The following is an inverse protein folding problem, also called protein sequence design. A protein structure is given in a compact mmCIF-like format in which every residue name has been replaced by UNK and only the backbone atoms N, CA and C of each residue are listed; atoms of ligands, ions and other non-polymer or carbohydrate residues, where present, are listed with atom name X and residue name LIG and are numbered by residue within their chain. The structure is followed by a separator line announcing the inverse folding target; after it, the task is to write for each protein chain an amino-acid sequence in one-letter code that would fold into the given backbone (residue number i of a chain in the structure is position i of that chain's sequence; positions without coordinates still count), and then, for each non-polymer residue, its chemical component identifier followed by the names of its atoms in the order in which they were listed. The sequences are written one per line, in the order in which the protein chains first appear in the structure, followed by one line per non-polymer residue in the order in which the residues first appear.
data_IF_171578262410
#
_entry.id   IF_171578262410
#
_cell.length_a   1.000
_cell.length_b   1.000
_cell.length_c   1.000
_cell.angle_alpha   90.00
_cell.angle_beta   90.00
_cell.angle_gamma   90.00
#
_symmetry.space_group_name_H-M   'P 1'
#
loop_
_entity.id
_entity.type
_entity.pdbx_description
1 polymer ?
#
# COMPACT_ATOMS: atom_id res chain seq x y z
N UNK A 1 -7.37 14.09 -19.94
CA UNK A 1 -7.61 13.01 -19.14
C UNK A 1 -7.23 13.03 -17.48
N UNK A 2 -7.90 12.54 -16.57
CA UNK A 2 -7.56 12.66 -15.53
C UNK A 2 -5.87 12.77 -14.33
N UNK A 3 -5.74 13.31 -13.91
CA UNK A 3 -4.56 13.47 -13.26
C UNK A 3 -3.86 12.07 -13.26
N UNK A 4 -4.58 11.07 -12.37
CA UNK A 4 -3.98 9.89 -12.72
C UNK A 4 -3.65 8.96 -13.40
N UNK A 5 -4.97 8.96 -14.54
CA UNK A 5 -4.48 8.56 -16.15
C UNK A 5 -3.43 8.97 -16.53
N UNK A 6 -3.20 10.18 -16.22
CA UNK A 6 -1.82 10.72 -17.05
C UNK A 6 -0.57 10.16 -16.40
N UNK A 7 -0.54 9.95 -14.81
CA UNK A 7 0.75 9.49 -14.28
C UNK A 7 0.32 7.98 -14.63
N UNK A 8 -0.16 6.87 -14.54
CA UNK A 8 0.07 5.17 -14.51
C UNK A 8 0.93 4.72 -15.52
N UNK A 9 1.18 5.10 -16.39
CA UNK A 9 2.47 4.28 -16.69
C UNK A 9 3.98 4.89 -16.68
N UNK A 10 3.84 6.19 -15.74
CA UNK A 10 4.98 6.99 -14.88
C UNK A 10 5.15 5.90 -13.55
N UNK A 11 4.00 5.54 -13.33
CA UNK A 11 3.79 4.50 -11.72
C UNK A 11 4.39 3.30 -11.78
N UNK A 12 4.02 2.51 -13.47
CA UNK A 12 3.61 0.91 -13.64
C UNK A 12 5.48 1.24 -13.92
N UNK A 13 6.04 2.08 -14.93
CA UNK A 13 7.86 2.16 -14.67
C UNK A 13 8.62 1.76 -13.38
N UNK A 14 8.00 2.58 -12.25
CA UNK A 14 8.97 2.46 -11.12
C UNK A 14 9.18 0.98 -10.99
N UNK A 15 10.51 0.74 -10.25
CA UNK A 15 10.84 -0.74 -10.03
C UNK A 15 9.79 -0.77 -8.47
N UNK A 16 9.02 -2.02 -8.31
CA UNK A 16 8.02 -2.50 -7.55
C UNK A 16 9.34 -2.23 -5.39
N UNK A 17 10.73 -2.48 -6.06
CA UNK A 17 11.55 -2.03 -4.23
C UNK A 17 11.50 -0.65 -4.76
N UNK A 18 11.37 0.42 -5.36
CA UNK A 18 11.21 1.63 -5.19
C UNK A 18 9.84 2.32 -4.55
N UNK A 19 8.60 1.61 -5.39
CA UNK A 19 7.62 1.59 -4.72
C UNK A 19 7.09 1.06 -3.22
N UNK A 20 7.83 -0.01 -3.05
CA UNK A 20 8.09 -0.35 -1.53
C UNK A 20 8.85 0.97 -0.50
N UNK A 21 9.77 0.94 -0.81
CA UNK A 21 10.37 2.20 -0.30
C UNK A 21 9.89 3.23 0.04
N UNK A 22 9.10 3.81 -0.51
CA UNK A 22 7.72 4.98 -0.66
C UNK A 22 7.07 4.87 0.39
N UNK A 23 6.28 3.26 0.46
CA UNK A 23 5.13 2.58 1.40
C UNK A 23 6.00 2.71 2.33
N UNK A 24 7.22 2.55 2.88
CA UNK A 24 7.65 2.28 4.26
C UNK A 24 7.93 3.41 4.49
N UNK A 25 8.59 4.61 4.00
CA UNK A 25 8.50 6.03 4.44
C UNK A 25 7.32 6.49 4.97
N UNK A 26 6.41 6.08 4.07
CA UNK A 26 4.91 6.19 4.79
C UNK A 26 4.50 6.48 5.88
N UNK A 27 4.63 4.49 6.74
CA UNK A 27 4.96 4.22 7.77
C UNK A 27 5.69 4.83 8.94
N UNK A 28 7.07 4.89 8.52
CA UNK A 28 7.69 5.59 9.07
C UNK A 28 7.06 6.93 9.81
N UNK A 29 6.94 7.57 8.96
CA UNK A 29 6.03 8.85 9.04
C UNK A 29 4.78 9.15 9.81
N UNK A 30 4.06 8.10 9.52
CA UNK A 30 3.34 8.03 10.08
C UNK A 30 2.60 7.55 11.44
N UNK A 31 3.78 6.27 11.70
CA UNK A 31 4.38 5.71 13.30
C UNK A 31 4.58 7.34 14.09
N UNK A 32 5.18 8.16 13.18
CA UNK A 32 6.06 9.13 14.41
C UNK A 32 4.90 10.10 14.87
N UNK A 33 3.84 9.93 13.60
CA UNK A 33 2.87 10.95 14.13
C UNK A 33 1.94 10.56 14.64
N UNK A 34 1.61 9.15 15.41
CA UNK A 34 0.36 8.40 15.34
C UNK A 34 -0.16 9.08 16.66
N UNK A 35 0.50 10.39 18.12
CA UNK A 35 -0.42 10.67 18.54
C UNK A 35 -1.04 11.86 18.34
N UNK A 36 -0.80 12.20 16.89
CA UNK A 36 -1.70 13.77 16.39
C UNK A 36 -2.76 13.17 15.61
N UNK A 37 -2.07 12.19 14.82
CA UNK A 37 -3.57 11.68 14.01
C UNK A 37 -4.48 10.57 14.88
N UNK A 38 -3.76 10.36 15.85
CA UNK A 38 -5.19 9.59 17.26
C UNK A 38 -5.82 10.66 17.62
N UNK A 39 -5.39 11.60 17.74
CA UNK A 39 -6.33 12.83 18.60
C UNK A 39 -7.05 13.56 17.24
N UNK A 40 -6.83 13.89 15.57
CA UNK A 40 -7.33 13.94 14.79
C UNK A 40 -8.66 13.33 14.64
N UNK A 41 -8.39 11.91 14.85
CA UNK A 41 -9.17 10.85 14.55
C UNK A 41 -10.39 10.44 15.51
N UNK A 42 -9.61 11.01 17.04
CA UNK A 42 -10.76 11.52 17.79
C UNK A 42 -11.73 12.29 17.89
N UNK A 43 -11.08 13.39 16.85
CA UNK A 43 -11.70 14.59 17.21
C UNK A 43 -12.76 14.64 15.86
N UNK A 44 -12.49 13.74 14.54
CA UNK A 44 -13.01 14.06 13.61
C UNK A 44 -14.32 12.97 13.81
N UNK A 45 -14.12 11.59 14.08
CA UNK A 45 -15.05 10.82 13.98
C UNK A 45 -15.60 10.12 15.65
N UNK A 46 -15.26 10.33 17.08
CA UNK A 46 -15.74 10.19 18.30
C UNK A 46 -15.04 9.44 18.77
N UNK A 47 -13.82 9.16 18.32
CA UNK A 47 -13.59 7.45 18.42
C UNK A 47 -12.75 7.68 20.02
N UNK A 48 -12.97 6.73 20.94
CA UNK A 48 -12.35 6.93 21.96
C UNK A 48 -10.61 6.43 21.89
N UNK A 49 -9.78 7.59 22.57
CA UNK A 49 -8.26 7.66 22.20
C UNK A 49 -7.40 5.95 22.05
N UNK A 50 -8.21 5.16 22.95
CA UNK A 50 -7.59 3.53 22.62
C UNK A 50 -8.23 2.44 21.14
N UNK A 51 -9.30 3.19 20.88
CA UNK A 51 -9.77 2.84 19.43
C UNK A 51 -8.71 3.96 18.13
N UNK A 52 -8.74 5.22 18.66
CA UNK A 52 -8.28 5.99 17.75
C UNK A 52 -6.95 5.68 17.51
N UNK A 53 -6.06 5.55 18.83
CA UNK A 53 -4.59 4.91 18.86
C UNK A 53 -4.52 3.35 17.41
N UNK A 54 -5.35 2.46 18.15
CA UNK A 54 -5.26 1.29 17.27
C UNK A 54 -5.60 1.32 16.32
N UNK A 55 -6.45 2.21 15.51
CA UNK A 55 -6.79 2.63 14.45
C UNK A 55 -5.94 3.07 13.33
N UNK A 56 -5.19 4.06 13.86
CA UNK A 56 -3.73 4.63 12.87
C UNK A 56 -2.45 3.66 13.34
N UNK A 57 -2.57 2.98 14.37
CA UNK A 57 -1.25 1.66 14.47
C UNK A 57 -1.59 0.55 13.10
N UNK A 58 -3.00 0.56 13.14
CA UNK A 58 -3.08 -0.76 12.00
C UNK A 58 -2.94 -0.24 10.83
N UNK A 59 -3.36 1.04 10.43
CA UNK A 59 -3.02 1.92 9.13
C UNK A 59 -1.81 1.48 8.94
N UNK A 60 -0.54 1.64 9.63
CA UNK A 60 0.76 1.50 10.03
C UNK A 60 0.99 0.34 9.43
N UNK A 61 0.79 -0.63 10.26
CA UNK A 61 0.69 -2.14 9.97
C UNK A 61 0.33 -2.45 8.27
N UNK A 62 -0.69 -1.83 7.62
CA UNK A 62 -0.96 -2.34 6.40
C UNK A 62 0.20 -1.70 5.61
N UNK A 63 0.71 -0.53 5.75
CA UNK A 63 1.89 -0.14 4.98
C UNK A 63 2.68 -0.62 5.14
N UNK A 64 3.13 -1.32 6.47
CA UNK A 64 4.55 -2.48 6.51
C UNK A 64 4.30 -3.56 5.89
N UNK A 65 2.59 -4.31 6.21
CA UNK A 65 2.49 -5.76 5.96
C UNK A 65 2.36 -5.71 4.10
N UNK A 66 2.14 -5.16 3.10
CA UNK A 66 1.84 -5.44 1.84
C UNK A 66 3.30 -4.88 1.65
N UNK A 67 4.30 -4.34 2.04
CA UNK A 67 5.39 -3.93 1.65
C UNK A 67 6.24 -4.95 1.85
N UNK A 68 5.69 -5.58 2.84
CA UNK A 68 6.52 -7.07 3.37
C UNK A 68 6.42 -7.82 2.16
N UNK A 69 4.72 -7.80 1.49
CA UNK A 69 4.74 -9.41 0.89
C UNK A 69 5.01 -9.09 -0.47
N UNK A 70 4.89 -7.47 -0.80
CA UNK A 70 5.82 -7.42 -2.20
C UNK A 70 7.29 -7.65 -2.21
N UNK A 71 8.14 -7.87 -0.98
CA UNK A 71 9.82 -8.50 -1.14
C UNK A 71 9.70 -9.80 -0.37
N UNK A 72 8.21 -10.51 0.00
CA UNK A 72 8.55 -11.72 0.66
C UNK A 72 8.51 -12.54 -1.04
N UNK A 73 7.70 -11.81 -1.73
CA UNK A 73 6.87 -12.51 -3.31
C UNK A 73 8.27 -12.13 -4.23
N UNK A 74 9.41 -11.27 -4.42
CA UNK A 74 10.11 -10.76 -4.90
C UNK A 74 9.43 -10.07 -6.51
N UNK A 75 8.22 -9.40 -6.02
CA UNK A 75 7.55 -8.58 -6.27
C UNK A 75 6.34 -9.54 -7.48
N UNK A 76 6.49 -10.62 -6.61
CA UNK A 76 5.80 -11.39 -7.47
C UNK A 76 6.05 -11.79 -8.68
N UNK A 77 8.04 -12.02 -8.92
CA UNK A 77 8.08 -12.51 -10.44
C UNK A 77 8.54 -13.80 -10.41
N UNK A 78 7.82 -15.00 -11.14
CA UNK A 78 7.61 -16.34 -10.71
C UNK A 78 8.15 -16.70 -11.94
N UNK A 79 9.67 -17.34 -12.15
CA UNK A 79 9.96 -18.44 -13.12
C UNK A 79 9.14 -19.86 -13.09
N UNK A 80 9.01 -20.19 -14.15
CA UNK A 80 8.71 -20.79 -14.77
C UNK A 80 9.18 -22.08 -15.90
N UNK A 81 8.66 -23.24 -15.31
CA UNK A 81 9.09 -24.54 -15.94
C UNK A 81 9.08 -23.92 -17.36
N UNK A 82 10.27 -24.85 -18.18
CA UNK A 82 10.62 -24.62 -19.57
C UNK A 82 10.28 -25.91 -20.17
N UNK A 83 9.99 -25.91 -21.29
CA UNK A 83 9.85 -27.29 -22.65
C UNK A 83 11.27 -27.18 -22.97
N UNK A 84 12.14 -26.36 -23.13
CA UNK A 84 13.75 -26.28 -23.22
C UNK A 84 14.58 -25.66 -23.32
N UNK A 85 15.88 -26.22 -23.99
CA UNK A 85 16.98 -25.57 -22.79
C UNK A 85 17.63 -24.13 -23.05
N UNK A 86 17.00 -23.66 -24.02
CA UNK A 86 16.86 -22.23 -24.57
C UNK A 86 15.56 -21.10 -24.33
N UNK A 87 14.57 -21.62 -23.73
CA UNK A 87 13.29 -20.89 -23.32
C UNK A 87 13.48 -20.73 -21.82
N UNK A 88 13.20 -19.41 -21.53
CA UNK A 88 12.69 -18.96 -20.14
C UNK A 88 11.43 -18.24 -20.03
N UNK A 89 10.70 -18.27 -18.97
CA UNK A 89 9.29 -18.31 -18.70
C UNK A 89 9.41 -17.62 -17.59
N UNK A 90 8.78 -16.50 -17.10
CA UNK A 90 8.32 -15.69 -16.21
C UNK A 90 7.13 -14.94 -15.99
N UNK A 91 6.59 -15.64 -15.08
CA UNK A 91 4.73 -14.75 -14.82
C UNK A 91 5.34 -13.77 -14.03
N UNK A 92 4.79 -12.43 -13.93
CA UNK A 92 4.99 -11.10 -13.45
C UNK A 92 3.65 -10.47 -13.67
N UNK A 93 3.91 -10.11 -11.41
CA UNK A 93 2.32 -8.94 -11.22
C UNK A 93 2.53 -7.74 -12.01
N UNK A 94 1.45 -7.55 -12.82
CA UNK A 94 1.58 -5.85 -13.17
C UNK A 94 0.42 -5.10 -12.75
N UNK A 95 0.46 -3.49 -12.57
CA UNK A 95 -0.47 -3.36 -12.06
C UNK A 95 -2.00 -3.01 -13.14
N UNK A 96 -3.15 -2.82 -12.89
CA UNK A 96 -4.11 -2.71 -13.61
C UNK A 96 -4.23 -1.54 -13.40
N UNK A 97 -3.69 0.19 -13.57
CA UNK A 97 -4.03 1.19 -13.72
C UNK A 97 -4.41 2.21 -12.42
N UNK A 98 -5.70 2.59 -12.89
CA UNK A 98 -6.18 3.54 -11.94
C UNK A 98 -7.13 2.80 -11.36
N UNK A 99 -7.50 2.70 -9.82
CA UNK A 99 -8.33 2.73 -8.77
C UNK A 99 -8.86 3.51 -8.37
N UNK A 100 -10.28 3.35 -8.42
CA UNK A 100 -11.14 4.44 -7.27
C UNK A 100 -11.22 3.52 -5.85
N UNK A 101 -10.77 4.65 -4.93
CA UNK A 101 -10.93 4.52 -3.67
C UNK A 101 -11.83 5.05 -2.81
N UNK A 102 -12.85 3.66 -2.43
CA UNK A 102 -14.50 4.44 -1.54
C UNK A 102 -14.03 4.28 -0.44
N UNK A 103 -13.70 4.60 1.16
CA UNK A 103 -13.50 4.32 2.51
C UNK A 103 -14.79 4.58 3.31
N UNK A 104 -15.05 4.03 3.93
CA UNK A 104 -15.73 3.98 5.42
C UNK A 104 -15.64 5.44 6.16
N UNK A 105 -16.25 5.71 7.03
CA UNK A 105 -15.59 6.80 7.99
C UNK A 105 -15.62 5.80 9.38
N UNK A 106 -15.88 4.66 9.76
CA UNK A 106 -15.53 3.81 10.85
C UNK A 106 -14.44 3.63 11.42
N UNK A 107 -13.65 3.29 10.31
CA UNK A 107 -11.89 2.97 10.66
C UNK A 107 -11.42 4.26 9.13
N UNK A 108 -11.28 5.36 9.82
CA UNK A 108 -11.09 6.60 8.52
C UNK A 108 -9.53 6.39 7.83
N UNK A 109 -8.60 5.92 8.96
CA UNK A 109 -7.01 5.51 8.90
C UNK A 109 -7.12 4.57 8.24
N UNK A 110 -7.10 3.37 8.52
CA UNK A 110 -6.77 1.65 8.34
C UNK A 110 -7.55 1.57 6.95
N UNK A 111 -8.87 1.57 6.92
CA UNK A 111 -10.05 1.22 5.51
C UNK A 111 -9.84 2.30 4.64
N UNK A 112 -8.90 3.56 4.56
CA UNK A 112 -8.38 4.00 3.74
C UNK A 112 -7.10 3.35 3.23
N UNK A 113 -5.88 3.02 4.15
CA UNK A 113 -4.55 3.04 3.78
C UNK A 113 -4.75 1.88 3.81
N UNK A 114 -5.11 0.13 3.78
CA UNK A 114 -5.14 -0.49 3.54
C UNK A 114 -5.07 -0.83 1.91
N UNK A 115 -6.78 -0.41 1.31
CA UNK A 115 -6.82 -0.12 -0.09
C UNK A 115 -6.03 0.46 -0.78
N UNK A 116 -5.43 1.89 -0.42
CA UNK A 116 -4.56 2.38 -1.08
C UNK A 116 -3.03 1.92 -1.28
N UNK A 117 -3.10 1.48 -0.77
CA UNK A 117 -1.58 0.64 -0.39
C UNK A 117 -1.65 -1.09 -1.30
N UNK A 118 -2.63 -1.31 -1.25
CA UNK A 118 -3.30 -2.71 -2.09
C UNK A 118 -3.39 -2.60 -3.52
N UNK A 119 -4.10 -1.81 -3.80
CA UNK A 119 -4.00 -1.05 -5.29
C UNK A 119 -2.93 -0.70 -6.28
#
# INVERSE_FOLDING_TARGET
MSAAAAFADEWEAIPWSERVAIMRKAADLMEERTPELAALVSYEVGKSRLEALGGVAEAVEFLRYYSAQMERHDGFVIELGSLGPDEKNVSVLRPYGVWAVISPFNFPMALSAGPCIGA
#
